data_IF_258340205891
#
_entry.id   IF_258340205891
#
_cell.length_a   1.000
_cell.length_b   1.000
_cell.length_c   1.000
_cell.angle_alpha   90.00
_cell.angle_beta   90.00
_cell.angle_gamma   90.00
#
_symmetry.space_group_name_H-M   'P 1'
#
loop_
_entity.id
_entity.type
_entity.pdbx_description
1 polymer ?
#
# COMPACT_ATOMS: atom_id res chain seq x y z
N UNK A 1 -24.55 22.38 -35.20
CA UNK A 1 -24.49 21.52 -34.45
C UNK A 1 -23.46 20.72 -34.44
N UNK A 2 -22.60 20.33 -35.53
CA UNK A 2 -21.22 19.17 -35.25
C UNK A 2 -20.42 20.11 -34.61
N UNK A 3 -20.15 21.67 -34.91
CA UNK A 3 -19.00 22.07 -34.09
C UNK A 3 -18.90 22.30 -32.69
N UNK A 4 -20.22 22.35 -32.26
CA UNK A 4 -20.90 22.74 -31.07
C UNK A 4 -20.47 20.58 -30.10
N UNK A 5 -20.85 20.00 -31.02
CA UNK A 5 -20.44 18.39 -30.51
C UNK A 5 -19.29 18.35 -30.06
N UNK A 6 -18.84 18.59 -31.32
CA UNK A 6 -17.32 18.08 -31.25
C UNK A 6 -16.26 19.17 -30.31
N UNK A 7 -16.70 20.43 -29.88
CA UNK A 7 -16.20 21.39 -28.65
C UNK A 7 -16.10 20.65 -27.41
N UNK A 8 -17.61 19.95 -27.09
CA UNK A 8 -18.21 19.08 -25.99
C UNK A 8 -17.96 18.14 -25.76
N UNK A 9 -17.42 17.43 -26.59
CA UNK A 9 -16.36 16.01 -26.40
C UNK A 9 -15.25 16.37 -26.65
N UNK A 10 -14.39 17.11 -26.51
CA UNK A 10 -13.15 18.14 -26.69
C UNK A 10 -12.97 18.55 -24.85
N UNK A 11 -13.75 19.13 -24.56
CA UNK A 11 -13.93 19.66 -23.53
C UNK A 11 -14.31 18.33 -22.52
N UNK A 12 -14.91 17.36 -22.55
CA UNK A 12 -15.31 16.14 -21.85
C UNK A 12 -13.72 15.33 -21.44
N UNK A 13 -12.77 15.16 -22.58
CA UNK A 13 -11.82 14.51 -22.80
C UNK A 13 -10.93 15.50 -22.08
N UNK A 14 -10.58 16.59 -22.27
CA UNK A 14 -9.59 17.90 -21.69
C UNK A 14 -10.08 17.32 -19.75
N UNK A 15 -11.13 17.00 -19.40
CA UNK A 15 -11.87 16.99 -18.04
C UNK A 15 -11.32 15.64 -17.32
N UNK A 16 -11.39 14.43 -18.32
CA UNK A 16 -10.98 13.42 -17.63
C UNK A 16 -9.09 13.27 -17.83
N UNK A 17 -8.74 14.17 -18.86
CA UNK A 17 -7.21 14.37 -18.95
C UNK A 17 -6.55 15.01 -17.36
N UNK A 18 -7.30 16.43 -17.23
CA UNK A 18 -6.75 16.76 -16.15
C UNK A 18 -7.53 15.56 -14.84
N UNK A 19 -8.15 14.86 -14.46
CA UNK A 19 -8.63 13.91 -13.65
C UNK A 19 -7.69 13.00 -13.09
N UNK A 20 -7.04 12.76 -14.98
CA UNK A 20 -6.00 11.00 -14.53
C UNK A 20 -4.73 11.91 -13.85
N UNK A 21 -4.39 13.18 -14.31
CA UNK A 21 -3.13 13.48 -14.02
C UNK A 21 -3.25 13.42 -12.19
N UNK A 22 -4.91 14.51 -11.92
CA UNK A 22 -4.50 14.66 -10.45
C UNK A 22 -4.70 12.99 -9.46
N UNK A 23 -5.59 12.21 -9.94
CA UNK A 23 -5.35 11.20 -9.24
C UNK A 23 -3.90 10.53 -9.26
N UNK A 24 -3.14 10.87 -9.93
CA UNK A 24 -2.13 10.04 -10.26
C UNK A 24 -1.11 10.55 -9.37
N UNK A 25 -1.25 11.73 -9.11
CA UNK A 25 0.06 12.34 -8.64
C UNK A 25 -0.90 12.14 -6.63
N UNK A 26 -1.81 12.11 -6.92
CA UNK A 26 -2.74 11.87 -5.02
C UNK A 26 -2.28 10.61 -4.63
N UNK A 27 -2.52 9.88 -5.72
CA UNK A 27 -2.16 8.07 -5.28
C UNK A 27 -0.42 8.18 -5.35
N UNK A 28 0.12 8.40 -5.58
CA UNK A 28 1.46 8.70 -5.88
C UNK A 28 2.05 8.81 -4.33
N UNK A 29 1.15 9.92 -4.34
CA UNK A 29 1.88 10.96 -2.91
C UNK A 29 1.31 9.71 -2.08
N UNK A 30 0.62 9.58 -1.87
CA UNK A 30 0.07 8.58 -1.07
C UNK A 30 0.25 7.61 -0.73
N UNK A 31 0.51 6.53 -1.77
CA UNK A 31 1.31 5.06 -1.55
C UNK A 31 2.74 5.09 -0.82
N UNK A 32 3.42 6.84 -1.29
CA UNK A 32 4.66 6.74 -0.51
C UNK A 32 4.93 6.91 0.68
N UNK A 33 3.84 7.85 1.36
CA UNK A 33 3.85 8.68 2.60
C UNK A 33 3.59 6.90 3.40
N UNK A 34 2.56 6.59 3.26
CA UNK A 34 1.73 4.99 3.75
C UNK A 34 2.90 4.18 3.90
N UNK A 35 3.76 4.05 3.08
CA UNK A 35 5.06 3.14 2.82
C UNK A 35 5.84 3.46 3.82
N UNK A 36 6.04 4.80 4.10
CA UNK A 36 7.29 5.13 4.93
C UNK A 36 6.80 5.36 6.39
N UNK A 37 5.10 5.09 6.36
CA UNK A 37 4.96 4.58 7.80
C UNK A 37 5.56 3.46 8.54
N UNK A 38 5.16 2.42 7.41
CA UNK A 38 5.43 0.77 8.19
C UNK A 38 6.98 0.85 7.98
N UNK A 39 7.36 0.01 9.25
CA UNK A 39 8.28 -0.04 9.78
C UNK A 39 8.81 -1.52 9.52
N UNK A 40 8.43 -2.57 8.56
CA UNK A 40 8.57 -3.89 8.07
C UNK A 40 9.51 -3.30 5.95
N UNK A 41 10.35 -4.26 6.00
CA UNK A 41 10.45 -4.12 5.00
C UNK A 41 9.89 -4.57 3.83
N UNK A 42 9.89 -3.87 2.86
CA UNK A 42 8.60 -4.12 1.70
C UNK A 42 8.89 -5.33 0.87
N UNK A 43 8.00 -6.35 0.47
CA UNK A 43 8.20 -7.47 -0.12
C UNK A 43 9.03 -8.58 0.52
N UNK A 44 8.94 -8.35 2.27
CA UNK A 44 9.42 -9.67 2.66
C UNK A 44 8.08 -10.76 3.45
N UNK A 45 8.54 -11.59 3.28
CA UNK A 45 7.75 -12.70 3.89
C UNK A 45 7.50 -12.31 5.42
N UNK A 46 6.14 -12.65 5.83
CA UNK A 46 5.91 -12.07 7.42
C UNK A 46 7.07 -12.70 8.17
N UNK A 47 7.39 -14.06 8.28
CA UNK A 47 9.03 -14.56 8.72
C UNK A 47 9.73 -13.92 8.58
N UNK A 48 10.24 -12.95 7.57
CA UNK A 48 11.44 -12.27 7.62
C UNK A 48 11.21 -10.99 8.40
N UNK A 49 9.80 -10.59 8.42
CA UNK A 49 9.52 -8.95 8.87
C UNK A 49 9.77 -9.04 10.29
N UNK A 50 9.13 -10.31 11.20
CA UNK A 50 9.42 -10.52 12.80
C UNK A 50 10.90 -9.82 12.81
N UNK A 51 11.87 -10.98 12.41
CA UNK A 51 13.25 -10.63 12.65
C UNK A 51 14.09 -8.85 12.55
N UNK A 52 13.20 -8.71 12.24
CA UNK A 52 13.76 -7.23 12.17
C UNK A 52 12.86 -5.37 12.47
N UNK A 53 11.89 -6.14 13.27
CA UNK A 53 10.98 -5.05 14.20
C UNK A 53 11.46 -4.50 15.00
N UNK A 54 11.74 -3.44 15.23
CA UNK A 54 12.07 -2.51 16.91
C UNK A 54 11.66 -3.47 17.79
N UNK A 55 9.95 -3.59 17.77
CA UNK A 55 9.11 -3.91 19.06
C UNK A 55 9.67 -5.55 19.34
N UNK A 56 10.52 -6.05 18.27
CA UNK A 56 10.66 -7.81 18.67
C UNK A 56 11.72 -7.82 19.17
N UNK A 57 12.24 -7.45 18.80
CA UNK A 57 13.77 -6.90 19.04
C UNK A 57 13.94 -6.35 20.82
N UNK A 58 12.97 -5.37 21.29
CA UNK A 58 12.52 -5.10 22.30
C UNK A 58 12.16 -5.79 23.21
N UNK A 59 10.91 -6.64 22.70
CA UNK A 59 10.74 -8.18 23.89
C UNK A 59 11.65 -9.09 23.95
N UNK A 60 12.29 -9.56 22.68
CA UNK A 60 13.44 -10.43 22.79
C UNK A 60 14.75 -9.94 24.31
N UNK A 61 15.01 -8.72 24.15
CA UNK A 61 15.57 -8.26 25.09
C UNK A 61 15.20 -8.51 26.37
N UNK A 62 13.80 -7.27 26.86
CA UNK A 62 13.09 -7.69 27.92
C UNK A 62 13.19 -9.25 28.48
N UNK A 63 12.66 -10.55 27.87
CA UNK A 63 13.14 -11.84 27.92
C UNK A 63 14.60 -12.15 28.99
N UNK A 64 15.05 -12.12 27.52
CA UNK A 64 16.39 -12.35 28.12
C UNK A 64 17.00 -11.38 29.35
N UNK A 65 16.85 -10.43 29.96
CA UNK A 65 17.01 -9.25 31.00
C UNK A 65 15.90 -10.53 32.37
N UNK A 66 15.24 -11.20 31.49
CA UNK A 66 14.44 -11.33 32.91
C UNK A 66 15.10 -13.03 33.07
N UNK A 67 15.21 -13.74 32.49
CA UNK A 67 16.66 -14.61 32.37
C UNK A 67 17.67 -14.29 33.35
N UNK A 68 18.39 -13.34 33.25
CA UNK A 68 19.69 -13.14 33.56
C UNK A 68 18.72 -12.30 35.39
N UNK A 69 17.79 -12.11 36.05
CA UNK A 69 17.49 -11.95 37.01
C UNK A 69 16.60 -12.56 37.47
N UNK A 70 16.38 -13.59 37.17
CA UNK A 70 15.51 -14.99 37.81
C UNK A 70 14.10 -14.59 37.82
N UNK A 71 13.59 -15.70 38.17
CA UNK A 71 12.13 -15.94 38.12
C UNK A 71 11.60 -15.64 40.23
N UNK A 72 12.52 -15.41 40.79
CA UNK A 72 12.26 -14.86 42.41
C UNK A 72 11.88 -13.18 42.48
N UNK A 73 13.13 -12.72 41.13
CA UNK A 73 12.82 -10.71 41.05
C UNK A 73 11.74 -10.48 40.91
N UNK A 74 10.78 -9.20 41.67
CA UNK A 74 10.20 -8.78 41.22
C UNK A 74 10.09 -8.14 39.43
N UNK A 75 11.57 -7.65 39.31
CA UNK A 75 11.62 -7.02 38.03
C UNK A 75 11.94 -7.96 36.93
N UNK A 76 12.51 -9.01 36.74
CA UNK A 76 12.61 -10.31 36.54
C UNK A 76 11.08 -10.42 35.98
N UNK A 77 10.01 -10.98 36.81
CA UNK A 77 9.11 -11.27 36.74
C UNK A 77 8.38 -10.21 35.56
N UNK A 78 8.35 -9.16 36.22
CA UNK A 78 7.88 -7.75 35.78
C UNK A 78 8.29 -8.27 33.90
N UNK A 79 9.83 -7.92 33.78
CA UNK A 79 10.60 -8.03 32.40
C UNK A 79 10.01 -9.22 31.50
N UNK A 80 9.75 -10.20 31.96
CA UNK A 80 9.18 -11.24 31.26
C UNK A 80 7.54 -11.23 30.88
N UNK A 81 7.23 -10.67 31.42
CA UNK A 81 5.26 -10.46 31.25
C UNK A 81 5.41 -9.43 30.48
N UNK A 82 6.46 -8.56 30.80
CA UNK A 82 6.53 -7.36 29.50
C UNK A 82 6.99 -6.97 28.23
N UNK A 83 7.81 -8.52 28.26
CA UNK A 83 8.48 -9.26 26.91
C UNK A 83 7.54 -10.12 26.52
N UNK A 84 7.11 -11.02 26.99
CA UNK A 84 5.83 -11.72 26.52
C UNK A 84 4.61 -10.77 25.49
N UNK A 85 4.11 -9.65 26.31
CA UNK A 85 3.35 -8.99 25.72
C UNK A 85 3.77 -7.87 24.56
N UNK A 86 4.82 -7.26 24.61
CA UNK A 86 5.66 -6.30 23.52
C UNK A 86 6.06 -7.59 22.27
N UNK A 87 6.16 -8.79 22.31
CA UNK A 87 6.01 -9.48 21.29
C UNK A 87 4.66 -9.66 20.78
N UNK A 88 3.38 -10.19 21.18
CA UNK A 88 1.92 -10.43 21.20
C UNK A 88 1.91 -8.95 20.18
N UNK A 89 2.16 -7.79 21.15
CA UNK A 89 1.89 -6.21 19.77
C UNK A 89 2.70 -6.38 18.90
N UNK A 90 3.71 -6.69 18.30
CA UNK A 90 4.90 -7.11 17.81
C UNK A 90 4.37 -7.73 16.55
N UNK A 91 3.62 -8.97 16.54
CA UNK A 91 2.98 -9.90 15.96
C UNK A 91 1.63 -9.33 15.41
N UNK A 92 0.70 -8.42 16.64
CA UNK A 92 -0.64 -7.85 15.97
C UNK A 92 0.31 -6.75 14.21
N UNK A 93 0.90 -6.15 15.26
CA UNK A 93 1.99 -4.79 14.26
C UNK A 93 2.19 -4.89 12.84
N UNK A 94 2.89 -6.48 13.06
CA UNK A 94 3.48 -7.29 11.60
C UNK A 94 1.88 -7.42 10.90
N UNK A 95 1.57 -8.07 11.31
CA UNK A 95 -0.17 -8.36 10.39
C UNK A 95 -0.64 -7.49 10.06
N UNK A 96 -1.29 -6.23 10.83
CA UNK A 96 -1.18 -5.05 10.58
C UNK A 96 -0.64 -4.06 8.84
N UNK A 97 0.85 -4.53 9.55
CA UNK A 97 1.75 -4.18 8.23
C UNK A 97 1.81 -4.42 6.85
N UNK A 98 1.43 -6.17 7.24
CA UNK A 98 1.61 -6.85 5.92
C UNK A 98 -0.08 -6.47 5.02
N UNK A 99 -1.14 -6.40 5.69
CA UNK A 99 -2.43 -6.17 5.30
C UNK A 99 -2.42 -4.78 4.68
N UNK A 100 -2.18 -3.64 5.44
CA UNK A 100 -1.82 -2.54 4.29
C UNK A 100 -1.00 -2.41 3.48
N UNK A 101 0.31 -2.67 3.13
CA UNK A 101 0.81 -3.12 2.32
C UNK A 101 0.21 -3.73 1.19
N UNK A 102 -0.37 -5.24 1.34
CA UNK A 102 -1.19 -5.42 0.06
C UNK A 102 -2.61 -5.20 -0.18
N UNK A 103 -3.30 -4.79 1.00
CA UNK A 103 -4.59 -4.23 0.54
C UNK A 103 -4.73 -2.22 0.11
N UNK A 104 -3.96 -1.72 -0.02
CA UNK A 104 -4.35 -0.38 0.05
C UNK A 104 -2.32 0.29 -0.60
N UNK A 105 -1.44 -0.25 -0.11
CA UNK A 105 -0.15 0.30 -0.61
C UNK A 105 0.36 -0.25 -2.02
N UNK A 106 -0.33 -1.55 -2.45
CA UNK A 106 0.42 -2.14 -3.62
C UNK A 106 -0.83 -1.56 -4.55
N UNK A 107 -2.05 -2.08 -4.49
CA UNK A 107 -3.22 -1.15 -5.37
C UNK A 107 -3.13 0.25 -6.01
N UNK A 108 -2.41 1.15 -4.84
CA UNK A 108 -2.25 2.37 -4.78
C UNK A 108 -1.26 2.71 -5.52
N UNK A 109 -0.19 1.89 -5.72
CA UNK A 109 1.10 1.72 -6.77
C UNK A 109 0.35 1.46 -8.34
N UNK A 110 -0.20 0.22 -7.98
CA UNK A 110 -0.60 -0.40 -9.27
C UNK A 110 -1.67 1.00 -10.30
N UNK A 111 -2.27 1.71 -9.54
CA UNK A 111 -2.95 2.47 -9.94
C UNK A 111 -1.41 3.75 -10.45
N UNK A 112 -0.95 4.26 -9.11
CA UNK A 112 -0.55 5.45 -9.95
C UNK A 112 0.60 5.04 -11.19
N UNK A 113 1.40 3.77 -10.60
CA UNK A 113 2.84 3.84 -11.55
C UNK A 113 2.38 2.80 -13.03
N UNK A 114 1.65 1.96 -13.16
CA UNK A 114 0.98 0.85 -13.98
C UNK A 114 0.31 1.63 -14.84
N UNK A 115 -1.08 1.77 -14.09
CA UNK A 115 -2.51 1.81 -14.73
C UNK A 115 -2.61 2.96 -15.40
N UNK A 116 -2.73 3.97 -14.62
CA UNK A 116 -2.73 5.31 -14.73
C UNK A 116 -1.30 5.74 -16.34
N UNK A 117 -0.19 5.57 -15.78
CA UNK A 117 0.88 6.19 -16.92
C UNK A 117 0.42 4.91 -18.51
N UNK A 118 0.26 3.85 -18.25
CA UNK A 118 -0.47 2.89 -19.64
C UNK A 118 -1.29 3.44 -20.01
N UNK A 119 -2.24 4.25 -19.51
CA UNK A 119 -3.35 4.88 -20.42
C UNK A 119 -3.02 6.68 -21.08
N UNK A 120 -2.20 6.82 -20.10
CA UNK A 120 -1.46 8.61 -20.71
C UNK A 120 -0.12 7.59 -22.07
N UNK A 121 0.09 6.32 -21.98
CA UNK A 121 0.95 6.44 -23.03
C UNK A 121 0.27 5.97 -24.23
N UNK A 122 -0.96 5.17 -24.10
CA UNK A 122 -1.55 4.68 -25.32
C UNK A 122 -2.23 6.07 -25.83
N UNK A 123 -2.56 7.42 -25.04
CA UNK A 123 -3.08 8.58 -25.71
C UNK A 123 -2.14 9.11 -26.67
N UNK A 124 -1.21 9.26 -26.26
CA UNK A 124 -0.05 9.83 -26.87
C UNK A 124 0.52 8.85 -27.63
N UNK A 125 0.23 7.71 -27.98
CA UNK A 125 0.26 6.52 -29.26
C UNK A 125 -1.24 6.99 -30.00
N UNK A 126 -2.28 7.15 -29.94
CA UNK A 126 -3.37 7.35 -30.57
C UNK A 126 -3.00 8.52 -31.50
N UNK A 127 -2.70 9.82 -30.67
CA UNK A 127 -2.20 11.02 -31.28
C UNK A 127 -1.38 10.72 -32.40
N UNK A 128 -0.14 9.74 -32.21
CA UNK A 128 0.64 9.86 -33.19
C UNK A 128 0.02 9.06 -34.41
N UNK A 129 -0.84 8.02 -34.07
CA UNK A 129 -1.92 7.49 -35.39
C UNK A 129 -2.59 7.91 -35.76
N UNK A 130 -3.02 8.96 -35.49
CA UNK A 130 -3.81 9.81 -36.41
C UNK A 130 -3.28 10.98 -37.19
N UNK A 131 -1.85 11.49 -36.89
CA UNK A 131 -1.41 12.34 -37.92
C UNK A 131 -0.61 11.49 -38.81
N UNK A 132 -0.24 10.02 -38.49
CA UNK A 132 0.08 9.21 -39.45
C UNK A 132 -0.84 8.53 -40.39
N UNK A 133 -2.45 8.67 -40.18
CA UNK A 133 -3.02 8.27 -40.90
C UNK A 133 -3.74 9.50 -41.53
N UNK A 134 -3.88 10.91 -41.03
CA UNK A 134 -3.93 12.00 -41.74
C UNK A 134 -2.41 12.15 -43.17
N UNK A 135 -1.41 11.74 -42.57
CA UNK A 135 -0.49 12.23 -43.73
C UNK A 135 -0.68 11.15 -45.05
N UNK A 136 -0.69 9.68 -44.25
CA UNK A 136 -1.41 8.41 -45.56
C UNK A 136 -2.66 8.75 -46.46
N UNK A 137 -3.76 9.50 -45.42
CA UNK A 137 -4.89 10.15 -46.62
C UNK A 137 -4.42 10.87 -47.37
N UNK A 138 -3.46 12.02 -46.90
CA UNK A 138 -2.98 13.28 -48.01
C UNK A 138 -2.26 12.67 -48.91
N UNK A 139 -1.39 11.46 -48.93
CA UNK A 139 -0.20 11.08 -49.63
C UNK A 139 -1.50 10.44 -50.96
N UNK A 140 -2.34 9.71 -50.75
CA UNK A 140 -3.54 8.95 -51.29
C UNK A 140 -4.11 9.74 -52.01
N UNK A 141 -4.68 11.45 -51.62
CA UNK A 141 -5.69 11.96 -52.32
C UNK A 141 -4.73 12.91 -52.81
N UNK A 142 -3.48 13.27 -52.65
CA UNK A 142 -2.32 13.56 -54.18
C UNK A 142 -2.59 13.19 -54.89
N UNK A 143 -2.31 11.57 -54.61
CA UNK A 143 -2.14 10.51 -56.01
C UNK A 143 -3.38 10.52 -57.19
N UNK A 144 -4.40 10.79 -56.25
CA UNK A 144 -5.74 10.63 -56.87
C UNK A 144 -5.92 11.77 -57.89
N UNK A 145 -5.21 13.12 -57.26
CA UNK A 145 -5.39 14.17 -58.26
C UNK A 145 -4.48 14.29 -58.90
N UNK A 146 -3.18 13.52 -59.59
CA UNK A 146 -2.49 14.02 -60.09
C UNK A 146 -2.92 13.11 -61.43
N UNK A 147 -3.86 12.20 -61.00
CA UNK A 147 -3.93 10.70 -62.24
C UNK A 147 -4.87 11.28 -63.78
N UNK A 148 -5.95 12.77 -63.12
CA UNK A 148 -6.52 13.05 -64.53
C UNK A 148 -5.87 13.45 -65.99
N UNK A 149 -4.92 12.43 -66.29
CA UNK A 149 -4.49 12.39 -67.74
C UNK A 149 -4.96 10.86 -68.28
N UNK A 150 -5.92 11.45 -69.38
CA UNK A 150 -6.34 9.69 -69.73
C UNK A 150 -5.61 9.09 -70.73
N UNK A 151 -4.37 8.80 -70.10
CA UNK A 151 -3.62 7.27 -70.49
C UNK A 151 -4.31 6.09 -69.81
N UNK A 152 -4.39 5.10 -71.16
CA UNK A 152 -4.87 3.98 -71.36
C UNK A 152 -3.93 2.76 -70.57
N UNK A 153 -3.16 3.34 -69.57
CA UNK A 153 -2.48 2.28 -69.20
C UNK A 153 -3.14 2.27 -67.30
N UNK A 154 -3.31 0.65 -66.81
CA UNK A 154 -4.29 0.35 -65.68
C UNK A 154 -3.45 1.30 -64.73
N UNK A 155 -5.05 2.02 -63.91
CA UNK A 155 -4.87 2.78 -62.66
C UNK A 155 -4.28 1.67 -61.93
N UNK A 156 -3.05 0.63 -61.43
CA UNK A 156 -3.14 -0.28 -61.01
C UNK A 156 -2.31 -0.69 -59.73
N UNK A 157 -0.92 -0.30 -59.78
CA UNK A 157 -0.61 -0.79 -58.34
C UNK A 157 -0.22 0.63 -57.42
N UNK A 158 0.31 1.39 -57.88
CA UNK A 158 0.61 2.44 -57.12
C UNK A 158 -0.36 3.05 -56.20
N UNK A 159 -1.46 3.22 -56.73
CA UNK A 159 -2.77 4.24 -56.67
C UNK A 159 -3.27 3.05 -55.49
N UNK A 160 -3.16 1.32 -55.67
CA UNK A 160 -3.87 0.76 -54.57
C UNK A 160 -2.91 0.95 -53.35
N UNK A 161 -1.60 0.73 -53.62
CA UNK A 161 -0.25 0.34 -52.48
C UNK A 161 -0.95 1.56 -51.56
N UNK A 162 -0.79 2.90 -52.15
CA UNK A 162 -1.89 3.97 -51.26
C UNK A 162 -2.79 3.97 -50.77
N UNK A 163 -3.56 3.20 -51.84
CA UNK A 163 -4.80 3.26 -50.89
C UNK A 163 -4.81 2.34 -49.62
N UNK A 164 -4.22 0.60 -49.83
CA UNK A 164 -4.10 -0.12 -48.82
C UNK A 164 -3.22 0.23 -47.10
N UNK A 165 -2.55 1.25 -47.55
CA UNK A 165 -1.40 2.22 -46.84
C UNK A 165 -2.17 2.92 -46.12
N UNK A 166 -3.39 3.38 -46.47
CA UNK A 166 -4.15 4.43 -45.75
C UNK A 166 -5.04 3.55 -45.29
N UNK A 167 -5.79 2.89 -45.27
CA UNK A 167 -6.88 1.56 -44.81
C UNK A 167 -6.16 1.03 -43.77
N UNK A 168 -4.85 0.95 -43.42
CA UNK A 168 -3.93 -0.05 -42.54
C UNK A 168 -3.81 1.03 -41.93
N UNK A 169 -3.29 2.11 -42.12
CA UNK A 169 -3.58 3.43 -40.92
C UNK A 169 -4.59 3.54 -40.13
N UNK A 170 -5.91 3.63 -41.30
CA UNK A 170 -7.06 3.91 -40.15
C UNK A 170 -7.34 2.81 -39.76
N UNK A 171 -6.92 1.64 -39.74
CA UNK A 171 -7.28 0.44 -38.72
C UNK A 171 -6.12 0.57 -37.68
N UNK A 172 -5.26 0.70 -37.55
CA UNK A 172 -4.33 0.86 -36.56
C UNK A 172 -4.80 1.86 -35.50
N UNK A 173 -5.38 3.35 -36.09
CA UNK A 173 -5.92 4.04 -35.53
C UNK A 173 -7.45 3.75 -34.15
N UNK A 174 -8.02 3.24 -35.16
CA UNK A 174 -9.42 2.72 -34.78
C UNK A 174 -9.40 1.74 -33.40
N UNK A 175 -8.22 0.51 -33.61
CA UNK A 175 -7.63 -0.39 -32.32
C UNK A 175 -7.45 0.08 -31.33
N UNK A 176 -6.46 1.78 -31.50
CA UNK A 176 -6.03 2.09 -30.43
C UNK A 176 -7.05 2.98 -29.68
N UNK A 177 -8.09 3.54 -30.51
CA UNK A 177 -9.25 4.60 -30.07
C UNK A 177 -9.53 3.49 -29.45
N UNK A 178 -10.34 2.45 -29.85
CA UNK A 178 -11.14 1.74 -29.43
C UNK A 178 -10.78 0.90 -27.61
N UNK A 179 -9.47 0.49 -27.69
CA UNK A 179 -8.55 -0.36 -26.49
C UNK A 179 -8.40 1.10 -25.61
N UNK A 180 -8.46 2.40 -25.90
CA UNK A 180 -7.80 4.04 -25.10
C UNK A 180 -9.03 3.53 -24.76
N UNK A 181 -10.55 4.00 -25.29
CA UNK A 181 -11.82 3.96 -25.00
C UNK A 181 -11.99 3.33 -23.57
N UNK A 182 -11.65 1.74 -23.88
CA UNK A 182 -12.32 0.78 -23.00
C UNK A 182 -11.49 1.02 -21.71
N UNK A 183 -10.08 0.94 -21.63
CA UNK A 183 -9.40 1.59 -20.60
C UNK A 183 -10.04 2.99 -19.79
N UNK A 184 -10.13 4.19 -20.58
CA UNK A 184 -10.83 5.02 -19.60
C UNK A 184 -12.21 4.63 -19.12
N UNK A 185 -12.99 4.00 -19.80
CA UNK A 185 -14.24 3.56 -19.04
C UNK A 185 -13.86 2.43 -17.44
N UNK A 186 -13.18 1.82 -17.92
CA UNK A 186 -12.61 0.90 -16.58
C UNK A 186 -12.07 1.86 -15.63
N UNK A 187 -11.26 2.15 -16.03
CA UNK A 187 -10.82 4.09 -14.55
C UNK A 187 -11.71 4.92 -14.36
N UNK A 188 -12.83 4.92 -14.99
CA UNK A 188 -13.96 5.78 -14.13
C UNK A 188 -14.65 4.89 -13.51
N UNK A 189 -15.06 3.39 -14.20
CA UNK A 189 -16.11 2.47 -13.67
C UNK A 189 -15.25 1.74 -12.23
N UNK A 190 -13.89 1.83 -12.05
CA UNK A 190 -13.31 1.14 -10.69
C UNK A 190 -13.36 2.84 -9.68
N UNK A 191 -13.78 3.42 -10.12
CA UNK A 191 -13.86 4.71 -8.90
C UNK A 191 -14.49 4.72 -7.60
N UNK A 192 -15.31 3.63 -7.26
CA UNK A 192 -15.59 3.33 -5.92
C UNK A 192 -14.80 2.17 -5.27
N UNK A 193 -14.16 1.21 -6.53
CA UNK A 193 -12.90 0.45 -5.85
C UNK A 193 -11.87 1.01 -5.43
N UNK A 194 -11.38 2.16 -5.75
CA UNK A 194 -10.24 3.34 -5.06
C UNK A 194 -10.24 3.58 -4.04
N UNK A 195 -12.02 4.25 -3.78
CA UNK A 195 -12.62 4.64 -2.35
C UNK A 195 -12.70 3.74 -1.59
N UNK A 196 -12.59 2.53 -2.08
CA UNK A 196 -12.54 1.08 -1.08
C UNK A 196 -11.51 1.38 -0.10
N UNK A 197 -9.74 1.74 -1.27
CA UNK A 197 -8.81 1.03 -0.71
C UNK A 197 -8.84 2.06 0.59
N UNK A 198 -9.44 3.45 0.46
CA UNK A 198 -9.12 4.39 1.92
C UNK A 198 -9.78 4.34 3.34
N UNK A 199 -11.08 2.99 2.51
CA UNK A 199 -12.28 2.94 3.31
C UNK A 199 -11.54 1.35 4.35
N UNK A 200 -10.98 0.39 3.71
CA UNK A 200 -9.95 -0.64 3.93
C UNK A 200 -8.71 -0.03 4.70
N UNK A 201 -7.99 0.98 4.45
CA UNK A 201 -6.55 1.61 5.06
C UNK A 201 -7.52 1.58 6.85
N UNK A 202 -8.88 2.83 6.98
CA UNK A 202 -9.22 3.06 8.34
C UNK A 202 -9.63 1.80 8.75
N UNK A 203 -10.20 0.43 8.46
CA UNK A 203 -10.92 -0.39 9.21
C UNK A 203 -9.98 -1.22 9.58
N UNK A 204 -8.70 -1.57 8.78
CA UNK A 204 -7.56 -2.29 9.26
C UNK A 204 -7.04 -1.12 10.10
N UNK A 205 -6.85 -0.20 10.45
CA UNK A 205 -6.21 0.58 11.46
C UNK A 205 -6.90 0.73 12.63
N UNK A 206 -8.27 0.69 12.32
CA UNK A 206 -9.23 0.53 13.71
C UNK A 206 -9.02 -1.21 14.59
N UNK A 207 -8.96 -1.97 13.63
CA UNK A 207 -9.08 -3.26 14.17
C UNK A 207 -7.66 -3.40 15.28
N UNK A 208 -6.41 -3.07 13.98
CA UNK A 208 -5.18 -3.00 14.81
C UNK A 208 -4.96 -2.70 16.20
N UNK A 209 -5.54 -0.91 16.41
CA UNK A 209 -5.52 -0.92 17.29
C UNK A 209 -6.21 -1.55 18.64
N UNK A 210 -7.07 -1.74 18.24
CA UNK A 210 -8.61 -2.82 18.92
C UNK A 210 -7.89 -3.68 19.66
N UNK A 211 -7.13 -5.37 18.65
CA UNK A 211 -6.61 -6.13 19.38
C UNK A 211 -5.33 -5.44 20.14
N UNK A 212 -4.80 -4.47 19.95
CA UNK A 212 -3.30 -4.08 20.33
C UNK A 212 -3.92 -3.49 22.07
N UNK A 213 -5.36 -3.23 22.03
CA UNK A 213 -5.34 -2.20 23.47
C UNK A 213 -6.36 -3.78 24.41
N UNK A 214 -6.66 -4.66 23.46
CA UNK A 214 -7.14 -5.98 24.44
C UNK A 214 -6.15 -6.69 24.73
N UNK A 215 -4.78 -7.12 24.49
CA UNK A 215 -3.67 -7.37 24.66
C UNK A 215 -3.08 -6.49 26.09
N UNK A 216 -3.16 -5.17 25.94
CA UNK A 216 -3.06 -4.13 27.27
C UNK A 216 -3.63 -4.37 28.12
N UNK A 217 -5.41 -4.58 27.87
CA UNK A 217 -5.83 -4.50 29.04
C UNK A 217 -5.62 -5.55 29.83
N UNK A 218 -5.57 -6.89 28.81
CA UNK A 218 -5.08 -8.36 29.59
C UNK A 218 -4.26 -8.24 30.30
N UNK A 219 -2.82 -7.73 30.20
CA UNK A 219 -1.58 -7.66 31.38
C UNK A 219 -1.48 -6.66 31.71
N UNK A 220 -2.38 -5.51 32.32
CA UNK A 220 -2.12 -4.28 33.16
C UNK A 220 -2.53 -4.93 34.95
N UNK A 221 -4.00 -5.74 34.69
CA UNK A 221 -4.13 -6.42 35.66
C UNK A 221 -2.88 -7.34 36.62
N UNK A 222 -2.29 -8.11 35.81
CA UNK A 222 -1.58 -9.01 36.11
C UNK A 222 -0.31 -8.55 36.40
N UNK A 223 0.15 -7.54 36.48
CA UNK A 223 1.53 -6.48 36.44
C UNK A 223 0.58 -6.01 37.92
N UNK A 224 -0.43 -5.25 38.07
CA UNK A 224 -0.72 -4.64 39.25
C UNK A 224 -0.64 -5.87 40.42
N UNK A 225 -1.59 -6.91 39.77
CA UNK A 225 -1.43 -8.42 41.25
C UNK A 225 0.02 -8.68 41.30
N UNK A 226 0.81 -8.55 40.66
CA UNK A 226 2.40 -9.09 40.90
C UNK A 226 3.40 -7.84 42.05
N UNK A 227 3.29 -6.53 41.39
CA UNK A 227 3.43 -5.21 42.35
C UNK A 227 2.67 -5.59 43.66
N UNK A 228 1.45 -5.84 43.87
CA UNK A 228 0.72 -6.15 45.18
C UNK A 228 1.19 -7.30 45.96
N UNK A 229 1.53 -8.44 45.43
CA UNK A 229 2.17 -9.32 46.11
C UNK A 229 3.53 -9.11 46.64
N UNK A 230 4.39 -8.11 46.04
CA UNK A 230 5.59 -8.13 46.61
C UNK A 230 5.64 -6.79 47.48
N UNK A 231 4.27 -6.01 47.56
CA UNK A 231 4.44 -5.00 48.66
C UNK A 231 4.16 -5.48 50.01
N UNK A 232 3.28 -6.75 49.76
CA UNK A 232 2.63 -7.85 51.20
C UNK A 232 4.22 -8.63 51.34
N UNK A 233 5.09 -8.89 50.67
CA UNK A 233 6.01 -10.01 51.19
C UNK A 233 7.59 -9.29 51.31
N UNK A 234 7.67 -7.67 50.88
CA UNK A 234 8.46 -6.77 51.19
C UNK A 234 7.87 -5.69 52.65
N UNK A 235 6.65 -5.86 53.33
CA UNK A 235 6.27 -4.71 53.89
C UNK A 235 7.36 -4.97 55.50
N UNK A 236 7.47 -3.48 55.78
CA UNK A 236 8.35 -3.80 56.72
C UNK A 236 8.15 -4.69 58.12
N UNK A 237 7.24 -4.68 58.73
CA UNK A 237 6.62 -5.41 59.70
C UNK A 237 6.76 -6.77 59.52
N UNK A 238 7.22 -7.61 58.20
CA UNK A 238 7.65 -8.92 57.98
C UNK A 238 8.94 -8.87 58.49
N UNK A 239 9.72 -8.19 57.70
CA UNK A 239 11.26 -8.16 58.02
C UNK A 239 11.76 -7.82 59.77
N UNK A 240 10.58 -6.78 60.24
CA UNK A 240 10.62 -6.63 61.66
C UNK A 240 10.80 -7.98 62.58
N UNK A 241 9.58 -9.01 62.26
CA UNK A 241 9.31 -10.14 62.39
C UNK A 241 10.74 -11.19 62.93
N UNK A 242 11.10 -11.03 61.46
CA UNK A 242 12.38 -12.00 61.09
C UNK A 242 13.47 -11.48 61.72
N UNK A 243 13.98 -10.51 61.85
CA UNK A 243 15.05 -9.88 62.50
C UNK A 243 15.27 -10.17 64.05
N UNK A 244 13.90 -9.63 64.63
CA UNK A 244 13.28 -10.22 66.07
C UNK A 244 13.01 -11.03 66.42
N UNK A 245 13.03 -12.43 65.78
CA UNK A 245 13.00 -13.77 66.07
C UNK A 245 14.12 -14.33 65.68
N UNK A 246 15.16 -13.90 64.79
CA UNK A 246 16.82 -14.43 65.18
C UNK A 246 17.44 -13.50 66.19
N UNK A 247 17.21 -12.65 66.10
CA UNK A 247 17.91 -11.67 67.44
C UNK A 247 18.06 -12.64 69.42
N UNK A 248 16.31 -12.78 69.19
CA UNK A 248 15.82 -14.05 70.08
C UNK A 248 16.15 -15.07 70.39
N UNK A 249 16.62 -15.68 69.52
CA UNK A 249 17.12 -17.20 69.34
C UNK A 249 18.25 -16.87 69.37
N UNK A 250 19.70 -16.08 69.01
CA UNK A 250 20.69 -15.76 69.45
C UNK A 250 21.29 -15.48 70.80
N UNK A 251 19.86 -14.75 71.07
CA UNK A 251 20.04 -14.53 72.64
C UNK A 251 19.45 -15.16 73.93
N UNK A 252 19.18 -16.56 73.34
CA UNK A 252 18.44 -17.58 73.75
C UNK A 252 19.85 -19.15 74.04
N UNK A 253 21.04 -18.70 73.43
CA UNK A 253 21.66 -19.58 73.04
C UNK A 253 23.29 -18.94 74.22
N UNK A 254 23.04 -18.12 74.93
CA UNK A 254 24.74 -17.67 75.24
C UNK A 254 23.95 -17.39 77.18
N UNK A 255 23.02 -18.54 77.77
CA UNK A 255 23.08 -18.61 78.80
C UNK A 255 23.38 -20.06 79.08
#
# INVERSE_FOLDING_TARGET
MKKQFNRMRQLANQTVEKRLDLVKQVTHSTHKKLTACLQGQQGTDVEKRSKKLPLTILAQCMVEGAAVLGDDSLLGKMLKLCGETEEKLAQELIQFEFQIERDVVEPLYVLAEVDIPNIQKQRKHLAKLVLDMDSARTRYQQSAKSSSHPSTLQPGAKSESLREEMEESANRMEICRDQLSADMYNFVAKEIDYANYFQTLIETQAEYHRKSLEILHSVLPQIKAHQGEALITHSPDKHQRIYNVEIFTLKGLSS
#
